data_IF_291204305307
#
_entry.id   IF_291204305307
#
_cell.length_a   1.000
_cell.length_b   1.000
_cell.length_c   1.000
_cell.angle_alpha   90.00
_cell.angle_beta   90.00
_cell.angle_gamma   90.00
#
_symmetry.space_group_name_H-M   'P 1'
#
loop_
_entity.id
_entity.type
_entity.pdbx_description
1 polymer ?
#
# COMPACT_ATOMS: atom_id res chain seq x y z
N UNK A 1 27.44 6.02 -0.31
CA UNK A 1 26.29 5.66 -0.77
C UNK A 1 25.89 4.62 -0.08
N UNK A 2 25.25 4.95 0.93
CA UNK A 2 24.80 4.50 2.27
C UNK A 2 23.44 3.40 2.12
N UNK A 3 24.13 2.56 2.77
CA UNK A 3 23.29 1.00 3.13
C UNK A 3 21.64 1.33 3.16
N UNK A 4 21.04 0.42 2.11
CA UNK A 4 19.39 -0.02 2.62
C UNK A 4 19.60 -0.47 3.78
N UNK A 5 18.68 -0.10 4.74
CA UNK A 5 17.95 -0.51 6.47
C UNK A 5 16.72 -0.54 5.74
N UNK A 6 15.65 -0.76 4.96
CA UNK A 6 14.18 -1.52 5.27
C UNK A 6 14.34 -2.48 6.03
N UNK A 7 13.65 -2.28 7.26
CA UNK A 7 12.48 -2.72 7.84
C UNK A 7 11.66 -2.42 9.23
N UNK A 8 10.64 -2.75 9.26
CA UNK A 8 10.23 -3.00 10.48
C UNK A 8 9.33 -1.67 10.78
N UNK A 9 8.37 -1.38 9.84
CA UNK A 9 6.90 -1.00 10.43
C UNK A 9 6.34 -1.56 8.51
N UNK A 10 5.38 -2.34 9.05
CA UNK A 10 4.28 -3.14 7.66
C UNK A 10 3.84 -2.41 7.06
N UNK A 11 3.69 -1.00 7.23
CA UNK A 11 3.00 0.35 7.10
C UNK A 11 3.43 1.29 5.59
N UNK A 12 3.54 1.26 4.75
CA UNK A 12 3.73 1.43 3.89
C UNK A 12 2.45 3.30 3.72
N UNK A 13 3.77 4.34 3.60
CA UNK A 13 2.37 5.77 3.04
C UNK A 13 2.30 5.75 1.57
N UNK A 14 1.10 6.37 1.47
CA UNK A 14 0.27 6.27 0.43
C UNK A 14 1.24 6.44 -0.98
N UNK A 15 2.40 7.00 -1.19
CA UNK A 15 3.31 7.23 -1.81
C UNK A 15 4.13 5.69 -2.34
N UNK A 16 4.19 5.57 -1.49
CA UNK A 16 4.77 4.00 -1.20
C UNK A 16 4.39 2.62 -1.75
N UNK A 17 3.09 2.59 -0.71
CA UNK A 17 2.30 1.60 -1.00
C UNK A 17 1.64 1.33 -2.88
N UNK A 18 1.47 2.80 -3.28
CA UNK A 18 1.02 2.85 -4.95
C UNK A 18 2.44 2.14 -5.70
N UNK A 19 3.68 2.74 -5.14
CA UNK A 19 5.22 2.27 -5.97
C UNK A 19 5.17 0.14 -5.67
N UNK A 20 4.68 -0.19 -4.70
CA UNK A 20 4.81 -1.39 -4.10
C UNK A 20 3.47 -2.65 -5.12
N UNK A 21 2.19 -1.97 -4.40
CA UNK A 21 1.42 -2.61 -5.49
C UNK A 21 1.27 -2.30 -6.98
N UNK A 22 2.32 -1.17 -7.63
CA UNK A 22 2.45 -0.49 -8.59
C UNK A 22 0.80 -0.67 -9.31
N UNK A 23 -0.40 0.39 -8.50
CA UNK A 23 -1.63 0.78 -8.41
C UNK A 23 -1.49 2.33 -8.39
N UNK A 24 -2.85 2.46 -9.47
CA UNK A 24 -3.28 4.37 -9.87
C UNK A 24 -3.94 5.05 -8.08
N UNK A 25 -3.59 6.01 -8.04
CA UNK A 25 -4.25 6.35 -7.02
C UNK A 25 -6.23 6.25 -7.12
N UNK A 26 -6.85 6.05 -7.90
CA UNK A 26 -7.70 5.64 -8.15
C UNK A 26 -8.25 4.26 -7.30
N UNK A 27 -7.32 2.93 -8.08
CA UNK A 27 -7.36 1.80 -7.65
C UNK A 27 -6.64 2.00 -6.51
N UNK A 28 -6.14 2.46 -5.40
CA UNK A 28 -6.03 2.49 -3.85
C UNK A 28 -7.12 3.17 -3.24
N UNK A 29 -8.17 3.88 -3.80
CA UNK A 29 -8.99 4.21 -3.06
C UNK A 29 -10.26 3.39 -3.47
N UNK A 30 -10.15 2.71 -4.56
CA UNK A 30 -10.99 1.62 -4.50
C UNK A 30 -10.29 0.40 -3.57
N UNK A 31 -9.50 0.37 -3.52
CA UNK A 31 -9.27 -0.83 -2.30
C UNK A 31 -9.65 -0.54 -0.96
N UNK A 32 -9.17 0.71 -1.05
CA UNK A 32 -9.64 1.30 0.57
C UNK A 32 -11.51 0.73 0.90
N UNK A 33 -12.24 1.15 0.10
CA UNK A 33 -13.47 1.39 0.27
C UNK A 33 -14.55 0.49 -0.02
N UNK A 34 -13.63 -0.52 -0.99
CA UNK A 34 -14.00 -2.17 -0.94
C UNK A 34 -13.33 -2.95 0.68
N UNK A 35 -12.50 -2.47 1.41
CA UNK A 35 -11.97 -2.84 2.88
C UNK A 35 -11.05 -4.52 2.11
N UNK A 36 -10.48 -3.77 1.17
CA UNK A 36 -9.41 -4.85 0.80
C UNK A 36 -7.80 -4.60 1.01
N UNK A 37 -7.26 -3.23 1.54
CA UNK A 37 -6.36 -2.84 1.74
C UNK A 37 -6.47 -2.07 3.63
N UNK A 38 -5.54 -2.87 4.36
CA UNK A 38 -5.59 -2.66 5.86
C UNK A 38 -4.88 -1.02 5.33
N UNK A 39 -5.20 0.09 5.80
CA UNK A 39 -4.86 1.12 6.70
C UNK A 39 -4.73 1.40 8.10
N UNK A 40 -3.83 2.46 8.36
CA UNK A 40 -3.85 3.64 9.77
C UNK A 40 -3.82 4.31 9.07
N UNK A 41 -4.22 5.23 10.30
CA UNK A 41 -4.38 6.90 10.74
C UNK A 41 -2.91 7.01 11.69
N UNK A 42 -2.17 7.79 11.71
CA UNK A 42 -1.20 8.10 12.84
C UNK A 42 -1.19 9.84 12.49
N UNK A 43 -1.55 10.36 13.34
CA UNK A 43 -1.96 11.61 13.42
C UNK A 43 -2.69 12.28 12.20
N UNK A 44 -2.00 13.00 11.07
CA UNK A 44 -2.57 13.02 10.35
C UNK A 44 -1.92 12.34 8.77
N UNK A 45 -1.17 11.65 9.28
CA UNK A 45 -0.70 10.69 8.07
C UNK A 45 -1.73 9.50 7.86
N UNK A 46 -1.73 8.68 6.41
CA UNK A 46 -2.09 7.45 6.86
C UNK A 46 -1.50 6.38 5.90
N UNK A 47 -1.13 5.29 6.41
CA UNK A 47 -0.56 4.01 6.40
C UNK A 47 -0.92 2.91 6.11
N UNK A 48 -0.47 2.13 4.83
CA UNK A 48 -1.22 0.95 4.71
C UNK A 48 -0.26 0.12 4.60
N UNK A 49 -1.18 -1.40 4.61
CA UNK A 49 0.10 -2.88 5.26
C UNK A 49 -0.21 -2.82 3.26
N UNK A 50 1.04 -3.60 3.08
CA UNK A 50 1.23 -4.17 1.70
C UNK A 50 0.32 -5.83 1.78
N UNK A 51 -0.55 -6.13 1.23
CA UNK A 51 -1.34 -6.91 1.29
C UNK A 51 -0.21 -8.28 0.49
N UNK A 52 -0.50 -9.35 1.47
CA UNK A 52 0.15 -10.55 1.13
C UNK A 52 -0.66 -11.10 -0.26
N UNK A 53 -1.12 -10.66 -0.66
CA UNK A 53 -2.01 -11.40 -1.72
C UNK A 53 -2.42 -10.73 -3.24
N UNK A 54 -1.42 -9.99 -3.86
CA UNK A 54 -1.43 -9.59 -5.17
C UNK A 54 -0.48 -9.97 -6.14
N UNK A 55 -1.26 -11.19 -6.26
CA UNK A 55 -0.99 -12.21 -7.59
C UNK A 55 -2.09 -12.16 -8.07
N UNK A 56 -2.24 -11.97 -9.40
CA UNK A 56 -3.53 -12.02 -10.52
C UNK A 56 -4.06 -10.81 -10.78
N UNK A 57 -3.55 -10.14 -12.05
CA UNK A 57 -4.35 -9.05 -12.70
C UNK A 57 -5.29 -9.88 -13.39
N UNK A 58 -6.92 -10.45 -12.76
CA UNK A 58 -7.56 -11.04 -13.71
C UNK A 58 -8.41 -10.07 -14.43
N UNK A 59 -7.91 -9.38 -15.63
CA UNK A 59 -8.69 -8.53 -16.66
C UNK A 59 -9.88 -9.56 -17.34
N UNK A 60 -10.69 -9.36 -17.23
CA UNK A 60 -12.27 -10.16 -17.32
C UNK A 60 -12.16 -9.32 -19.48
#
# INVERSE_FOLDING_TARGET
MSLTIAHIDDWLSSKEIRTHLKITGCELMHLREKGKLEFKKIGNAYFYKLPKKFSEPNVK
#
